data_IF_551333824886
#
_entry.id   IF_551333824886
#
_cell.length_a   1.000
_cell.length_b   1.000
_cell.length_c   1.000
_cell.angle_alpha   90.00
_cell.angle_beta   90.00
_cell.angle_gamma   90.00
#
_symmetry.space_group_name_H-M   'P 1'
#
loop_
_entity.id
_entity.type
_entity.pdbx_description
1 polymer ?
#
# COMPACT_ATOMS: atom_id res chain seq x y z
N UNK A 1 4.57 -34.78 -12.70
CA UNK A 1 4.03 -33.21 -11.81
C UNK A 1 4.90 -32.13 -12.88
N UNK A 2 3.59 -31.39 -12.73
CA UNK A 2 3.43 -30.69 -13.74
C UNK A 2 4.20 -29.12 -13.10
N UNK A 3 4.44 -28.43 -13.89
CA UNK A 3 5.81 -26.77 -13.30
C UNK A 3 4.97 -25.77 -13.38
N UNK A 4 5.04 -25.07 -12.53
CA UNK A 4 5.57 -23.28 -12.42
C UNK A 4 6.77 -22.71 -12.93
N UNK A 5 6.14 -22.14 -14.10
CA UNK A 5 7.71 -21.55 -14.01
C UNK A 5 7.39 -20.15 -14.10
N UNK A 6 7.92 -19.20 -13.77
CA UNK A 6 8.10 -17.71 -13.17
C UNK A 6 8.60 -16.85 -14.08
N UNK A 7 8.11 -16.15 -14.67
CA UNK A 7 9.37 -15.00 -15.20
C UNK A 7 9.31 -13.20 -14.54
N UNK A 8 10.24 -12.78 -14.85
CA UNK A 8 10.70 -11.56 -14.38
C UNK A 8 11.40 -10.68 -15.20
N UNK A 9 11.39 -9.57 -15.64
CA UNK A 9 12.09 -9.00 -16.64
C UNK A 9 12.49 -9.69 -18.08
N UNK A 10 11.21 -10.28 -18.55
CA UNK A 10 11.05 -10.93 -19.27
C UNK A 10 12.24 -12.12 -19.63
N UNK A 11 13.07 -12.84 -18.34
CA UNK A 11 13.77 -14.36 -17.57
C UNK A 11 12.88 -14.85 -17.28
N UNK A 12 13.20 -15.91 -17.24
CA UNK A 12 12.79 -17.21 -16.30
C UNK A 12 13.62 -17.08 -15.29
N UNK A 13 12.94 -17.26 -13.90
CA UNK A 13 13.34 -17.02 -13.10
C UNK A 13 13.94 -18.71 -12.24
N UNK A 14 14.92 -18.60 -11.95
CA UNK A 14 15.44 -19.65 -11.00
C UNK A 14 15.35 -19.51 -9.43
N UNK A 15 15.49 -18.58 -9.17
CA UNK A 15 15.04 -18.29 -7.61
C UNK A 15 14.30 -17.07 -7.68
N UNK A 16 13.75 -16.80 -6.42
CA UNK A 16 12.59 -15.73 -5.91
C UNK A 16 13.96 -14.52 -5.40
N UNK A 17 14.77 -14.12 -5.28
CA UNK A 17 15.74 -13.63 -4.09
C UNK A 17 15.85 -12.60 -4.85
N UNK A 18 15.79 -12.27 -6.51
CA UNK A 18 15.80 -10.85 -7.10
C UNK A 18 13.95 -10.53 -7.31
N UNK A 19 13.17 -10.90 -6.58
CA UNK A 19 11.78 -10.50 -6.72
C UNK A 19 11.50 -9.96 -5.47
N UNK A 20 11.12 -8.45 -5.72
CA UNK A 20 10.45 -8.06 -4.26
C UNK A 20 9.01 -8.37 -3.69
N UNK A 21 8.61 -9.34 -4.01
CA UNK A 21 7.25 -9.97 -3.78
C UNK A 21 6.99 -10.95 -2.48
N UNK A 22 5.82 -11.43 -2.63
CA UNK A 22 5.69 -12.60 -1.86
C UNK A 22 6.63 -14.04 -1.79
N UNK A 23 7.46 -14.26 -1.22
CA UNK A 23 8.42 -15.27 -1.68
C UNK A 23 7.71 -16.22 -0.64
N UNK A 24 6.88 -16.17 0.52
CA UNK A 24 6.18 -17.16 1.35
C UNK A 24 5.13 -17.84 0.47
N UNK A 25 4.36 -16.90 -0.50
CA UNK A 25 3.48 -17.20 -1.30
C UNK A 25 3.83 -18.09 -2.33
N UNK A 26 4.84 -17.85 -3.12
CA UNK A 26 5.62 -18.24 -4.22
C UNK A 26 6.11 -19.50 -3.48
N UNK A 27 7.01 -19.41 -2.68
CA UNK A 27 7.07 -20.57 -2.13
C UNK A 27 6.16 -21.83 -2.16
N UNK A 28 4.99 -21.35 -1.44
CA UNK A 28 4.05 -22.56 -1.13
C UNK A 28 3.12 -22.47 -2.68
N UNK A 29 3.20 -22.08 -3.31
CA UNK A 29 2.76 -22.60 -5.01
C UNK A 29 3.80 -23.24 -5.45
N UNK A 30 5.34 -23.33 -5.75
CA UNK A 30 6.12 -24.02 -5.99
C UNK A 30 5.77 -25.72 -5.35
N UNK A 31 5.36 -25.44 -3.93
CA UNK A 31 4.81 -26.74 -3.29
C UNK A 31 3.65 -27.36 -3.85
N UNK A 32 3.05 -26.97 -5.00
CA UNK A 32 1.79 -27.50 -5.16
C UNK A 32 1.65 -28.39 -6.08
N UNK A 33 1.21 -29.30 -5.79
CA UNK A 33 1.19 -30.21 -7.25
C UNK A 33 -0.21 -29.86 -8.13
N UNK A 34 0.07 -29.08 -9.11
CA UNK A 34 -1.07 -28.51 -9.99
C UNK A 34 -1.04 -29.96 -11.00
N UNK A 35 -2.76 -29.83 -11.40
CA UNK A 35 -3.12 -30.59 -12.76
C UNK A 35 -2.63 -30.17 -14.09
N UNK A 36 -1.82 -28.88 -14.07
CA UNK A 36 -1.34 -28.62 -15.69
C UNK A 36 -0.13 -27.25 -15.07
N UNK A 37 0.26 -27.50 -16.32
CA UNK A 37 1.44 -26.25 -16.31
C UNK A 37 0.95 -25.02 -16.55
N UNK A 38 1.67 -24.07 -15.32
CA UNK A 38 1.11 -22.78 -15.24
C UNK A 38 2.42 -22.01 -15.87
N UNK A 39 2.94 -20.83 -16.72
CA UNK A 39 3.57 -20.05 -16.53
C UNK A 39 2.93 -18.53 -16.00
N UNK A 40 3.70 -18.02 -14.77
CA UNK A 40 3.44 -16.73 -14.10
C UNK A 40 4.31 -15.76 -14.35
N UNK A 41 3.74 -14.76 -15.22
CA UNK A 41 4.58 -13.41 -15.42
C UNK A 41 4.83 -12.39 -14.26
N UNK A 42 5.81 -12.20 -13.46
CA UNK A 42 5.89 -10.72 -12.21
C UNK A 42 6.28 -9.18 -13.38
N UNK A 43 4.44 -9.24 -13.26
CA UNK A 43 5.22 -7.57 -13.69
C UNK A 43 5.29 -6.14 -12.65
N UNK A 44 6.58 -5.31 -13.07
CA UNK A 44 6.99 -3.91 -12.18
C UNK A 44 6.50 -3.17 -13.49
N UNK A 45 5.17 -2.50 -13.28
CA UNK A 45 5.09 -1.24 -14.09
C UNK A 45 5.47 0.02 -14.49
N UNK A 46 6.49 -0.48 -13.46
CA UNK A 46 7.54 1.29 -13.22
C UNK A 46 8.84 1.19 -14.54
N UNK A 47 9.11 -0.25 -15.10
CA UNK A 47 10.23 -0.04 -15.86
C UNK A 47 9.41 -0.45 -17.35
N UNK A 48 9.45 0.41 -18.56
CA UNK A 48 9.26 -0.06 -19.73
C UNK A 48 9.44 -1.27 -20.22
N UNK A 49 10.61 -1.70 -19.80
CA UNK A 49 10.95 -3.36 -20.79
C UNK A 49 10.24 -4.71 -20.38
N UNK A 50 9.02 -4.01 -19.17
CA UNK A 50 8.48 -5.40 -18.58
C UNK A 50 7.30 -5.71 -19.15
N UNK A 51 7.46 -5.76 -20.84
CA UNK A 51 6.18 -6.29 -21.18
C UNK A 51 6.08 -7.36 -21.61
N UNK A 52 5.42 -8.53 -20.92
CA UNK A 52 5.76 -10.09 -21.40
C UNK A 52 5.38 -10.61 -22.99
N UNK A 53 4.43 -9.33 -23.35
CA UNK A 53 3.43 -9.73 -24.38
C UNK A 53 4.14 -10.77 -25.97
N UNK A 54 5.72 -10.16 -25.91
CA UNK A 54 6.15 -10.92 -27.01
C UNK A 54 6.96 -12.23 -26.66
N UNK A 55 7.18 -12.65 -25.25
CA UNK A 55 7.37 -14.13 -25.06
C UNK A 55 6.13 -14.69 -25.11
N UNK A 56 4.69 -14.56 -24.31
CA UNK A 56 3.80 -15.04 -24.34
C UNK A 56 2.83 -15.29 -25.57
N UNK A 57 3.22 -14.48 -26.96
CA UNK A 57 3.11 -14.45 -28.10
C UNK A 57 3.99 -15.94 -29.26
N UNK A 58 4.99 -16.02 -28.64
CA UNK A 58 5.63 -17.40 -29.01
C UNK A 58 5.45 -18.55 -28.29
N UNK A 59 4.49 -18.32 -27.08
CA UNK A 59 4.30 -19.42 -26.44
C UNK A 59 2.82 -20.49 -27.01
N UNK A 60 2.63 -21.78 -26.74
CA UNK A 60 1.66 -22.41 -26.75
C UNK A 60 0.33 -21.99 -26.09
N UNK A 61 -0.08 -21.67 -26.81
CA UNK A 61 -1.77 -21.16 -26.11
C UNK A 61 -3.04 -22.41 -25.08
N UNK A 62 -2.39 -23.61 -25.37
CA UNK A 62 -2.60 -24.62 -24.41
C UNK A 62 -2.58 -24.09 -22.62
N UNK A 63 -1.76 -23.28 -22.90
CA UNK A 63 -1.35 -22.95 -21.44
C UNK A 63 -1.72 -21.59 -20.64
N UNK A 64 -2.20 -22.29 -19.37
CA UNK A 64 -2.33 -21.04 -18.33
C UNK A 64 -1.31 -20.12 -18.33
N UNK A 65 -1.52 -18.79 -18.30
CA UNK A 65 -0.99 -18.01 -18.22
C UNK A 65 -1.40 -16.60 -17.18
N UNK A 66 -0.89 -16.42 -15.72
CA UNK A 66 -0.76 -15.35 -14.85
C UNK A 66 0.25 -14.08 -15.50
N UNK A 67 -0.52 -13.58 -15.54
CA UNK A 67 0.02 -11.94 -15.53
C UNK A 67 -0.42 -11.26 -13.81
N UNK A 68 0.87 -11.30 -13.06
CA UNK A 68 1.05 -10.60 -11.71
C UNK A 68 1.27 -9.21 -11.47
N UNK A 69 0.71 -8.19 -11.34
CA UNK A 69 1.35 -6.66 -11.22
C UNK A 69 1.73 -6.89 -9.89
N UNK A 70 3.09 -6.83 -9.24
CA UNK A 70 4.10 -6.54 -8.38
C UNK A 70 3.61 -5.23 -7.62
N UNK A 71 3.20 -4.19 -8.50
CA UNK A 71 3.18 -2.81 -7.66
C UNK A 71 2.13 -1.98 -8.61
N UNK A 72 1.64 -1.32 -8.02
CA UNK A 72 0.70 -0.35 -8.50
C UNK A 72 0.88 0.21 -10.00
N UNK A 73 -0.10 0.22 -10.59
CA UNK A 73 -0.30 0.25 -12.14
C UNK A 73 -0.44 1.40 -12.83
N UNK A 74 -0.04 2.09 -13.18
CA UNK A 74 -0.19 3.55 -14.08
C UNK A 74 -1.16 3.60 -14.98
N UNK A 75 -1.98 4.28 -14.83
CA UNK A 75 -3.07 4.08 -15.45
C UNK A 75 -2.60 4.15 -17.83
N UNK A 76 -1.46 4.83 -17.96
CA UNK A 76 -0.82 4.80 -19.18
C UNK A 76 -0.47 3.59 -19.33
N UNK A 77 0.09 3.09 -18.16
CA UNK A 77 0.85 1.47 -19.10
C UNK A 77 -0.16 0.39 -18.69
N UNK A 78 -1.08 0.66 -17.80
CA UNK A 78 -2.67 -0.17 -18.32
C UNK A 78 -3.03 -0.22 -19.38
N UNK A 79 -3.39 1.10 -19.82
CA UNK A 79 -3.88 1.28 -20.94
C UNK A 79 -3.01 0.74 -21.91
N UNK A 80 -1.90 0.61 -21.94
CA UNK A 80 -0.82 -0.21 -23.24
C UNK A 80 -1.01 -1.35 -23.05
N UNK A 81 -1.18 -2.32 -21.75
CA UNK A 81 -1.20 -3.28 -21.50
C UNK A 81 -2.78 -4.03 -21.85
N UNK A 82 -3.56 -3.30 -21.50
CA UNK A 82 -4.93 -3.35 -22.03
C UNK A 82 -5.22 -4.11 -23.14
N UNK A 83 -4.77 -3.78 -23.99
CA UNK A 83 -5.33 -3.97 -25.61
C UNK A 83 -4.33 -5.46 -25.69
N UNK A 84 -2.95 -5.56 -25.15
CA UNK A 84 -2.47 -6.58 -25.56
C UNK A 84 -3.00 -8.15 -25.00
N UNK A 85 -3.23 -7.95 -23.51
CA UNK A 85 -4.19 -8.34 -23.07
C UNK A 85 -5.22 -8.85 -23.82
N UNK A 86 -6.18 -8.20 -24.14
CA UNK A 86 -7.55 -8.36 -25.00
C UNK A 86 -7.18 -9.21 -26.42
N UNK A 87 -6.09 -8.48 -26.47
CA UNK A 87 -6.00 -9.48 -28.08
C UNK A 87 -5.59 -10.55 -27.70
N UNK A 88 -4.54 -11.73 -27.02
CA UNK A 88 -4.33 -12.59 -26.43
C UNK A 88 -5.68 -13.38 -25.93
N UNK A 89 -6.39 -12.79 -25.18
CA UNK A 89 -7.81 -13.29 -25.03
C UNK A 89 -8.61 -13.45 -26.24
N UNK A 90 -8.60 -12.85 -26.91
CA UNK A 90 -9.48 -12.72 -28.50
C UNK A 90 -8.17 -14.41 -29.30
N UNK A 91 -7.23 -14.67 -29.11
CA UNK A 91 -6.44 -15.47 -29.49
C UNK A 91 -6.88 -17.01 -28.82
N UNK A 92 -7.44 -16.89 -27.99
CA UNK A 92 -7.63 -17.74 -26.97
C UNK A 92 -6.60 -18.26 -25.99
N UNK A 93 -6.02 -17.71 -25.61
CA UNK A 93 -5.01 -17.81 -24.73
C UNK A 93 -5.78 -17.54 -23.07
N UNK A 94 -5.57 -18.55 -22.32
CA UNK A 94 -6.01 -18.90 -20.90
C UNK A 94 -5.33 -17.90 -20.13
N UNK A 95 -6.12 -16.51 -20.12
CA UNK A 95 -5.34 -15.60 -19.15
C UNK A 95 -5.94 -15.27 -17.67
N UNK A 96 -4.85 -15.16 -16.84
CA UNK A 96 -5.71 -14.33 -15.58
C UNK A 96 -4.58 -13.33 -15.30
N UNK A 97 -5.22 -12.31 -14.63
CA UNK A 97 -4.69 -10.84 -14.23
C UNK A 97 -4.45 -10.92 -12.68
N UNK A 98 -3.28 -10.87 -12.08
CA UNK A 98 -3.27 -10.38 -11.21
C UNK A 98 -2.96 -8.85 -10.32
N UNK A 99 -3.64 -7.85 -9.80
CA UNK A 99 -3.03 -6.50 -9.89
C UNK A 99 -3.13 -5.84 -8.39
N UNK A 100 -2.45 -5.20 -7.83
CA UNK A 100 -3.05 -4.46 -6.59
C UNK A 100 -3.89 -3.54 -6.02
N UNK A 101 -4.23 -2.68 -7.81
CA UNK A 101 -5.39 -1.79 -7.81
C UNK A 101 -6.27 -2.09 -7.82
N UNK A 102 -7.36 -1.61 -7.37
CA UNK A 102 -9.18 -2.22 -7.15
C UNK A 102 -9.56 -0.92 -8.03
N UNK A 103 -9.82 -1.18 -9.45
CA UNK A 103 -10.82 -0.10 -10.23
C UNK A 103 -12.46 -0.76 -10.38
N UNK A 104 -13.35 0.44 -10.86
CA UNK A 104 -14.61 -0.09 -10.58
C UNK A 104 -14.87 -1.01 -12.25
N UNK A 105 -13.98 -1.04 -12.66
CA UNK A 105 -13.96 -1.71 -14.31
C UNK A 105 -12.28 -1.91 -14.98
N UNK A 106 -11.76 -2.90 -14.70
CA UNK A 106 -10.73 -3.53 -15.81
C UNK A 106 -10.94 -3.30 -17.31
N UNK A 107 -12.02 -3.41 -17.97
CA UNK A 107 -12.03 -3.68 -19.07
C UNK A 107 -10.95 -4.64 -19.51
N UNK A 108 -11.28 -5.60 -19.37
CA UNK A 108 -10.52 -6.45 -19.93
C UNK A 108 -11.23 -7.92 -19.79
N UNK A 109 -10.72 -8.82 -20.80
CA UNK A 109 -11.37 -10.18 -21.47
C UNK A 109 -11.01 -11.06 -20.77
N UNK A 110 -10.37 -11.07 -19.78
CA UNK A 110 -9.99 -12.04 -18.64
C UNK A 110 -10.38 -11.52 -16.98
N UNK A 111 -10.17 -12.69 -16.86
CA UNK A 111 -11.07 -12.76 -15.02
C UNK A 111 -9.31 -11.87 -14.26
N UNK A 112 -9.98 -10.62 -13.26
CA UNK A 112 -9.09 -10.37 -12.96
C UNK A 112 -9.27 -10.34 -10.95
N UNK A 113 -7.82 -10.86 -10.54
CA UNK A 113 -8.31 -10.72 -8.86
C UNK A 113 -7.74 -9.60 -8.56
N UNK A 114 -7.93 -9.30 -7.38
CA UNK A 114 -6.44 -8.18 -6.69
C UNK A 114 -5.89 -8.89 -5.39
N UNK A 115 -4.94 -8.57 -5.58
CA UNK A 115 -3.77 -9.35 -4.86
C UNK A 115 -3.02 -8.47 -4.46
N UNK A 116 -2.85 -7.30 -2.95
CA UNK A 116 -1.35 -6.86 -2.69
C UNK A 116 -0.29 -8.02 -1.88
N UNK A 117 0.53 -8.05 -2.95
CA UNK A 117 1.79 -8.83 -2.04
C UNK A 117 2.60 -8.81 -1.03
N UNK A 118 3.10 -7.24 -0.65
CA UNK A 118 3.08 -6.77 0.56
C UNK A 118 2.21 -7.07 1.50
N UNK A 119 0.83 -7.59 1.89
CA UNK A 119 0.43 -7.50 3.24
C UNK A 119 1.01 -8.78 3.50
N UNK A 120 1.48 -9.80 2.55
CA UNK A 120 1.77 -10.95 3.68
C UNK A 120 3.22 -10.61 4.09
N UNK A 121 4.12 -10.24 3.72
CA UNK A 121 4.94 -9.87 4.34
C UNK A 121 5.13 -8.83 5.74
N UNK A 122 3.63 -7.60 5.80
CA UNK A 122 3.15 -7.13 7.07
C UNK A 122 3.14 -8.45 8.44
N UNK A 123 2.20 -9.15 7.75
CA UNK A 123 1.29 -10.18 8.49
C UNK A 123 2.56 -10.71 9.06
N UNK A 124 3.38 -11.72 8.10
CA UNK A 124 4.58 -12.04 8.95
C UNK A 124 5.69 -11.36 9.96
N UNK A 125 5.57 -10.17 9.47
CA UNK A 125 6.37 -9.04 10.74
C UNK A 125 5.64 -8.59 12.01
N UNK A 126 3.80 -9.04 11.89
CA UNK A 126 3.36 -9.04 12.75
C UNK A 126 3.35 -10.29 13.72
N UNK A 127 3.22 -11.26 12.87
CA UNK A 127 3.48 -12.29 13.95
C UNK A 127 4.64 -12.41 14.73
N UNK A 128 5.78 -12.09 14.15
CA UNK A 128 7.10 -12.00 14.52
C UNK A 128 7.52 -11.42 15.72
N UNK A 129 6.06 -10.24 15.80
CA UNK A 129 6.39 -9.07 16.75
C UNK A 129 5.11 -9.37 17.55
N UNK A 130 3.85 -10.59 17.72
CA UNK A 130 3.17 -10.30 18.23
C UNK A 130 2.90 -10.56 19.66
N UNK A 131 4.39 -11.40 20.31
CA UNK A 131 4.06 -10.99 21.71
C UNK A 131 4.47 -9.66 22.29
N UNK A 132 5.29 -8.91 21.65
CA UNK A 132 5.78 -7.08 21.62
C UNK A 132 4.43 -6.41 21.48
N UNK A 133 3.78 -6.65 20.44
CA UNK A 133 2.62 -5.54 20.05
C UNK A 133 1.62 -5.85 21.12
N UNK A 134 1.18 -7.19 21.37
CA UNK A 134 0.26 -7.73 22.59
C UNK A 134 0.38 -7.13 23.83
N UNK A 135 1.74 -7.28 24.12
CA UNK A 135 2.05 -6.48 25.79
C UNK A 135 1.97 -5.20 25.81
N UNK A 136 2.44 -4.08 24.55
CA UNK A 136 2.40 -2.89 24.25
C UNK A 136 0.59 -2.35 24.14
N UNK A 137 -0.18 -3.46 24.02
CA UNK A 137 -1.67 -2.87 23.68
C UNK A 137 -1.84 -3.40 24.93
N UNK A 138 -1.95 -4.53 25.47
CA UNK A 138 -2.87 -4.46 26.68
C UNK A 138 -2.01 -3.94 27.95
N UNK A 139 -0.90 -2.56 27.55
CA UNK A 139 -0.25 -2.13 28.84
C UNK A 139 -0.34 -0.61 28.67
N UNK A 140 -0.94 0.05 27.43
CA UNK A 140 -0.90 0.90 26.85
C UNK A 140 -1.08 1.88 27.44
N UNK A 141 -2.17 1.72 28.76
CA UNK A 141 -2.22 3.21 30.03
C UNK A 141 -1.13 3.34 30.54
N UNK A 142 -0.23 2.52 30.58
CA UNK A 142 1.33 2.74 31.19
C UNK A 142 2.72 3.47 30.29
N UNK A 143 2.32 3.55 29.18
CA UNK A 143 2.71 3.91 28.09
C UNK A 143 3.00 5.44 27.59
N UNK A 144 3.52 6.06 28.55
CA UNK A 144 3.62 7.82 27.31
C UNK A 144 3.61 7.77 25.96
N UNK A 145 3.29 8.69 25.48
CA UNK A 145 2.98 8.80 24.02
C UNK A 145 3.35 10.75 24.06
N UNK A 146 4.33 10.73 23.31
CA UNK A 146 4.39 12.44 22.88
C UNK A 146 4.09 12.98 22.17
N UNK A 147 4.11 12.41 20.84
CA UNK A 147 3.31 12.84 19.26
C UNK A 147 1.89 12.22 19.00
N UNK A 148 1.39 13.15 18.82
CA UNK A 148 -0.34 13.01 17.79
C UNK A 148 0.33 12.25 17.18
N UNK A 149 0.84 12.57 15.58
CA UNK A 149 1.21 11.80 14.70
C UNK A 149 2.03 10.61 14.47
N UNK A 150 2.18 10.33 13.76
CA UNK A 150 3.20 9.04 12.78
C UNK A 150 3.02 9.36 11.35
N UNK A 151 4.28 9.80 10.32
CA UNK A 151 4.38 9.73 9.52
C UNK A 151 5.07 9.19 8.26
N UNK A 152 4.76 8.15 7.62
CA UNK A 152 6.18 7.84 6.99
C UNK A 152 5.73 8.46 5.69
N UNK A 153 7.18 9.09 4.93
CA UNK A 153 7.15 9.28 3.69
C UNK A 153 8.60 9.34 3.11
N UNK A 154 8.20 8.27 2.09
CA UNK A 154 9.46 7.76 1.67
C UNK A 154 10.03 8.92 0.66
N UNK A 155 9.19 8.89 -0.93
CA UNK A 155 9.38 9.97 -1.97
C UNK A 155 8.54 10.59 -1.94
N UNK A 156 9.01 11.82 -2.33
CA UNK A 156 8.38 13.41 -2.19
C UNK A 156 7.58 13.06 -3.59
N UNK A 157 6.19 13.10 -3.37
CA UNK A 157 5.31 13.52 -4.14
C UNK A 157 4.45 14.49 -3.72
N UNK A 158 3.80 15.32 -4.84
CA UNK A 158 3.38 16.61 -4.48
C UNK A 158 2.13 16.63 -3.49
N UNK A 159 1.28 15.85 -3.54
CA UNK A 159 0.51 15.88 -2.13
C UNK A 159 1.04 15.28 -0.90
N UNK A 160 1.82 14.57 -0.60
CA UNK A 160 2.97 14.52 0.00
C UNK A 160 3.93 16.09 0.96
N UNK A 161 4.17 16.95 -0.30
CA UNK A 161 4.59 18.16 -0.19
C UNK A 161 3.79 19.00 0.42
N UNK A 162 2.85 18.74 -0.13
CA UNK A 162 1.63 19.56 0.60
C UNK A 162 1.58 19.53 1.60
N UNK A 163 0.92 18.57 2.04
CA UNK A 163 0.94 18.11 3.67
C UNK A 163 2.20 18.50 4.28
N UNK A 164 3.25 18.33 4.06
CA UNK A 164 4.68 18.60 5.04
C UNK A 164 4.30 20.22 4.94
N UNK A 165 4.19 20.95 3.92
CA UNK A 165 4.22 22.16 3.80
C UNK A 165 3.41 22.86 4.58
N UNK A 166 2.14 22.37 4.74
CA UNK A 166 1.08 22.29 6.08
C UNK A 166 1.15 22.72 7.31
N UNK A 167 2.28 21.31 7.65
CA UNK A 167 2.66 20.78 8.88
C UNK A 167 4.09 21.85 9.60
N UNK A 168 4.52 22.34 8.54
CA UNK A 168 5.54 22.99 8.66
C UNK A 168 4.85 24.62 8.97
N UNK A 169 4.06 24.98 8.16
CA UNK A 169 3.74 26.47 8.03
C UNK A 169 2.80 26.89 9.15
N UNK A 170 2.53 25.79 10.06
CA UNK A 170 1.34 25.47 11.05
C UNK A 170 2.11 25.09 12.54
N UNK A 171 3.64 25.42 12.47
CA UNK A 171 4.31 24.63 13.33
C UNK A 171 3.96 23.35 14.27
N UNK A 172 3.73 22.43 13.19
CA UNK A 172 3.15 20.86 13.73
C UNK A 172 4.40 20.34 14.19
N UNK A 173 5.68 20.22 13.36
CA UNK A 173 6.49 19.45 13.69
C UNK A 173 6.94 18.71 14.74
N UNK A 174 6.81 19.67 15.94
CA UNK A 174 7.05 19.13 17.11
C UNK A 174 6.27 17.63 17.68
N UNK A 175 4.29 17.50 17.07
CA UNK A 175 3.40 16.97 17.14
C UNK A 175 3.79 15.78 16.47
N UNK A 176 4.51 15.24 15.29
CA UNK A 176 4.89 14.62 14.21
C UNK A 176 5.85 13.61 15.09
N UNK A 177 6.38 12.29 14.67
CA UNK A 177 7.59 12.08 14.05
C UNK A 177 7.33 11.63 12.46
N UNK A 178 7.64 12.38 11.93
CA UNK A 178 7.50 12.11 10.07
C UNK A 178 8.98 11.92 10.09
N UNK A 179 8.73 11.22 8.69
CA UNK A 179 10.25 11.01 7.86
C UNK A 179 10.00 11.59 6.48
N UNK A 180 11.30 12.50 5.95
CA UNK A 180 10.93 12.43 4.30
C UNK A 180 12.11 12.41 3.52
N UNK A 181 11.78 12.04 2.46
CA UNK A 181 13.23 11.75 1.73
C UNK A 181 13.60 13.20 0.81
N UNK A 182 14.85 14.16 0.42
CA UNK A 182 15.13 15.37 -0.12
C UNK A 182 15.30 14.78 -1.51
N UNK A 183 15.23 13.14 -1.76
CA UNK A 183 15.09 13.17 -3.54
C UNK A 183 14.41 11.65 -4.15
N UNK A 184 14.11 11.85 -5.41
CA UNK A 184 13.15 10.82 -5.99
C UNK A 184 14.32 9.61 -6.80
N UNK A 185 14.50 8.81 -6.15
CA UNK A 185 15.33 7.91 -6.60
C UNK A 185 16.48 8.31 -7.57
N UNK A 186 17.25 8.98 -6.60
CA UNK A 186 18.56 9.61 -7.51
C UNK A 186 18.18 11.04 -8.51
N UNK A 187 16.89 11.08 -8.52
CA UNK A 187 16.70 12.81 -9.00
C UNK A 187 16.69 13.73 -8.01
N UNK A 188 16.46 15.01 -8.72
CA UNK A 188 15.81 16.29 -8.22
C UNK A 188 14.86 16.10 -7.70
N UNK A 189 14.17 17.07 -6.79
CA UNK A 189 12.97 16.94 -6.18
C UNK A 189 12.32 17.79 -7.46
N UNK A 190 11.24 16.56 -7.71
CA UNK A 190 10.05 17.46 -8.77
C UNK A 190 8.90 17.86 -7.77
N UNK A 191 9.10 19.30 -7.87
CA UNK A 191 7.76 20.49 -7.16
C UNK A 191 7.17 20.82 -8.24
N UNK A 192 6.87 20.14 -9.32
CA UNK A 192 6.01 20.12 -10.08
C UNK A 192 4.67 19.40 -9.85
N UNK A 193 3.43 20.16 -9.89
CA UNK A 193 2.23 20.03 -9.34
C UNK A 193 1.84 20.51 -8.06
N UNK A 194 2.92 21.33 -7.50
CA UNK A 194 2.49 22.43 -5.98
C UNK A 194 1.52 23.09 -6.31
N UNK A 195 1.71 23.76 -7.58
CA UNK A 195 0.86 24.91 -7.45
C UNK A 195 -0.42 24.24 -7.73
N UNK A 196 -0.72 23.22 -8.34
CA UNK A 196 -2.21 22.77 -7.93
C UNK A 196 -2.85 22.51 -6.54
N UNK A 197 -1.68 22.56 -5.28
CA UNK A 197 -1.98 22.94 -4.06
C UNK A 197 -2.23 24.18 -3.55
N UNK A 198 -2.16 24.97 -4.36
CA UNK A 198 -1.39 27.06 -3.91
C UNK A 198 -0.28 26.57 -3.34
N UNK A 199 0.60 26.13 -3.84
CA UNK A 199 1.92 26.03 -3.21
C UNK A 199 2.81 26.85 -4.38
N UNK A 200 3.19 28.17 -3.63
CA UNK A 200 3.94 28.51 -4.93
C UNK A 200 5.69 28.36 -4.25
N UNK A 201 5.89 28.27 -3.15
CA UNK A 201 7.44 27.91 -2.88
C UNK A 201 7.26 26.60 -1.56
N UNK A 202 8.41 26.03 -2.00
CA UNK A 202 8.36 24.97 -0.34
C UNK A 202 9.72 25.12 -0.13
N UNK A 203 9.97 25.22 1.40
CA UNK A 203 11.46 25.42 1.71
C UNK A 203 12.06 23.78 2.21
N UNK A 204 12.70 23.58 0.90
CA UNK A 204 13.81 22.48 0.66
C UNK A 204 14.83 21.94 2.10
N UNK A 205 15.40 23.49 2.67
CA UNK A 205 16.22 23.21 3.84
C UNK A 205 16.14 22.63 4.76
N UNK A 206 14.38 22.21 4.68
CA UNK A 206 14.30 21.49 6.30
C UNK A 206 14.02 19.88 5.95
N UNK A 207 14.88 18.89 4.26
CA UNK A 207 14.71 17.78 4.03
C UNK A 207 15.93 17.44 3.87
N UNK A 208 16.67 16.35 4.58
CA UNK A 208 15.91 15.04 4.70
C UNK A 208 15.65 15.14 5.99
N UNK A 209 14.19 14.65 6.48
CA UNK A 209 13.84 14.15 7.84
C UNK A 209 13.93 12.72 8.28
N UNK A 210 14.66 12.46 9.21
CA UNK A 210 14.90 11.10 9.32
C UNK A 210 14.13 10.80 10.85
N UNK A 211 13.57 9.69 10.63
CA UNK A 211 13.34 9.28 12.13
C UNK A 211 13.52 7.43 11.64
N UNK A 212 13.58 6.91 10.83
CA UNK A 212 13.80 5.49 10.37
C UNK A 212 15.49 5.38 9.43
N UNK A 213 15.79 4.19 9.55
CA UNK A 213 17.22 3.73 8.54
C UNK A 213 17.11 4.45 7.72
N UNK A 214 18.46 4.93 6.85
CA UNK A 214 18.29 6.32 5.92
C UNK A 214 18.40 5.09 4.86
N UNK A 215 18.31 3.53 5.06
CA UNK A 215 18.60 2.66 3.32
C UNK A 215 16.95 2.56 3.29
N UNK A 216 16.58 2.78 2.35
CA UNK A 216 15.16 2.70 1.59
C UNK A 216 15.29 1.37 0.66
N UNK A 217 15.61 0.14 0.96
CA UNK A 217 15.35 -0.99 0.83
C UNK A 217 14.05 -1.51 1.23
N UNK A 218 14.07 -2.44 -0.06
CA UNK A 218 12.32 -3.16 0.35
C UNK A 218 12.13 -3.92 1.69
N UNK A 219 13.10 -4.59 2.01
CA UNK A 219 13.13 -4.58 3.62
C UNK A 219 12.69 -3.72 4.47
N UNK A 220 12.49 -2.09 4.44
CA UNK A 220 12.79 -1.36 5.26
C UNK A 220 11.29 -1.04 5.30
N UNK A 221 10.63 -1.26 3.68
CA UNK A 221 9.47 -0.82 3.36
C UNK A 221 8.06 -1.48 4.28
N UNK A 222 8.98 -3.10 4.69
CA UNK A 222 7.43 -3.75 5.09
C UNK A 222 8.16 -4.02 6.78
N UNK A 223 8.94 -3.35 7.37
CA UNK A 223 9.54 -3.66 8.69
C UNK A 223 8.72 -2.82 9.43
N UNK A 224 7.89 -3.16 10.74
CA UNK A 224 7.38 -2.39 11.89
C UNK A 224 8.36 -1.69 12.45
N UNK A 225 8.54 -0.85 12.51
CA UNK A 225 9.17 0.28 13.49
C UNK A 225 8.53 0.83 14.23
N UNK A 226 7.91 -0.13 15.43
CA UNK A 226 7.49 -0.58 16.42
C UNK A 226 7.88 0.43 17.63
N UNK A 227 8.51 1.19 18.00
CA UNK A 227 8.79 2.28 18.88
C UNK A 227 8.62 3.56 18.55
N UNK A 228 8.27 3.64 16.94
CA UNK A 228 7.74 4.87 16.52
C UNK A 228 6.44 4.73 16.66
N UNK A 229 5.62 3.66 16.07
CA UNK A 229 4.17 3.68 16.03
C UNK A 229 4.03 3.17 17.52
N UNK A 230 5.13 3.11 18.52
CA UNK A 230 4.14 3.13 20.25
C UNK A 230 4.77 4.47 20.43
N UNK A 231 5.01 5.48 19.73
CA UNK A 231 5.37 6.72 20.47
C UNK A 231 4.16 7.84 20.00
N UNK A 232 3.38 7.20 19.07
CA UNK A 232 2.29 8.00 18.58
C UNK A 232 0.64 7.65 18.52
N UNK A 233 0.01 8.49 18.55
CA UNK A 233 -1.44 8.15 18.81
C UNK A 233 -2.09 7.78 17.73
N UNK A 234 -2.12 8.93 16.46
CA UNK A 234 -2.75 8.18 14.99
C UNK A 234 -1.70 8.30 14.02
N UNK A 235 -1.25 7.28 13.10
CA UNK A 235 -0.99 7.32 11.74
C UNK A 235 -1.46 8.05 10.59
N UNK A 236 -0.76 9.12 10.01
CA UNK A 236 -1.38 9.60 9.00
C UNK A 236 -0.54 9.01 7.46
N UNK A 237 -1.46 8.10 7.20
CA UNK A 237 -0.45 7.14 6.37
C UNK A 237 -0.97 7.66 4.60
N UNK A 238 0.30 8.34 4.16
CA UNK A 238 -0.02 9.05 3.16
C UNK A 238 0.54 7.78 1.67
N UNK A 239 -0.45 7.74 1.28
CA UNK A 239 -0.51 6.54 0.07
C UNK A 239 0.56 7.42 -1.12
N UNK A 240 1.25 5.98 -1.44
CA UNK A 240 1.75 6.28 -2.80
C UNK A 240 1.07 6.49 -3.80
N UNK A 241 0.02 6.54 -3.98
CA UNK A 241 -1.12 6.67 -5.37
C UNK A 241 -2.65 8.18 -5.23
N UNK A 242 -2.70 9.61 -4.87
CA UNK A 242 -3.45 10.32 -4.49
C UNK A 242 -4.46 10.84 -5.52
N UNK A 243 -3.86 10.96 -6.35
CA UNK A 243 -4.90 12.45 -7.49
C UNK A 243 -5.31 11.36 -8.33
N UNK A 244 -4.78 10.24 -8.59
CA UNK A 244 -5.13 9.02 -9.28
C UNK A 244 -6.70 8.68 -9.20
N UNK A 245 -7.37 8.26 -10.46
CA UNK A 245 -8.48 7.45 -10.24
C UNK A 245 -8.43 5.88 -9.69
N UNK A 246 -9.22 4.77 -8.88
CA UNK A 246 -9.04 4.09 -8.67
C UNK A 246 -8.60 3.90 -7.16
N UNK A 247 -8.51 2.51 -6.83
CA UNK A 247 -7.74 2.29 -5.32
C UNK A 247 -7.03 1.46 -5.00
N UNK A 248 -5.64 1.98 -4.35
CA UNK A 248 -4.23 1.73 -4.27
C UNK A 248 -4.46 1.19 -2.69
N UNK A 249 -4.18 0.21 -2.23
CA UNK A 249 -4.12 0.25 -0.81
C UNK A 249 -2.50 -0.27 -0.60
N UNK A 250 -2.14 0.74 -0.15
CA UNK A 250 -0.54 0.30 0.19
C UNK A 250 -0.07 -0.56 1.42
N UNK A 251 1.54 -1.02 1.96
CA UNK A 251 2.02 -1.47 2.77
C UNK A 251 1.79 -0.52 4.08
N UNK A 252 1.62 0.61 3.77
CA UNK A 252 1.89 1.48 5.16
C UNK A 252 0.07 1.52 5.63
N UNK A 253 -1.13 1.09 5.17
CA UNK A 253 -1.97 1.14 6.09
C UNK A 253 -2.09 -0.52 6.47
N UNK A 254 -1.52 -1.26 6.16
CA UNK A 254 -1.57 -2.77 6.71
C UNK A 254 -0.92 -2.27 7.46
N UNK A 255 0.11 -1.83 7.49
CA UNK A 255 1.05 -1.52 8.99
C UNK A 255 0.37 -0.88 10.00
N UNK A 256 -0.45 -0.10 10.22
CA UNK A 256 -1.28 0.66 10.99
C UNK A 256 -1.96 -0.44 11.81
N UNK A 257 -2.53 -1.14 10.46
CA UNK A 257 -3.88 -2.62 11.16
C UNK A 257 -2.79 -3.66 11.95
N UNK A 258 -1.31 -3.83 11.63
CA UNK A 258 -0.28 -4.76 12.59
C UNK A 258 -0.25 -3.96 13.78
N UNK A 259 -0.10 -2.79 13.61
CA UNK A 259 0.66 -2.11 14.77
C UNK A 259 -0.60 -1.35 15.69
N UNK A 260 -1.62 -2.08 15.33
CA UNK A 260 -2.80 -1.86 16.16
C UNK A 260 -3.17 0.03 16.23
N UNK A 261 -2.53 1.01 15.42
CA UNK A 261 -2.98 2.12 15.18
C UNK A 261 -4.52 2.64 14.39
N UNK A 262 -4.82 3.59 15.07
CA UNK A 262 -5.80 4.12 14.27
C UNK A 262 -5.21 5.31 13.30
N UNK A 263 -6.02 5.33 12.27
CA UNK A 263 -5.18 6.05 10.94
C UNK A 263 -6.08 7.64 10.67
N UNK A 264 -5.32 8.19 9.48
CA UNK A 264 -6.29 9.25 8.97
C UNK A 264 -5.20 8.78 7.10
N UNK A 265 -6.41 8.90 6.58
CA UNK A 265 -5.48 7.98 5.21
C UNK A 265 -5.60 8.96 3.82
N UNK A 266 -4.36 9.36 3.66
CA UNK A 266 -3.90 10.54 2.27
C UNK A 266 -3.93 9.13 1.09
N UNK A 267 -5.25 9.45 0.89
CA UNK A 267 -5.46 8.34 -0.24
C UNK A 267 -6.19 8.91 -1.22
N UNK A 268 -6.32 8.06 -1.95
CA UNK A 268 -7.69 8.24 -3.53
C UNK A 268 -8.86 8.46 -2.86
N UNK A 269 -9.29 8.91 -3.41
CA UNK A 269 -11.21 8.61 -3.39
C UNK A 269 -11.53 7.70 -3.02
N UNK A 270 -12.67 7.45 -1.80
CA UNK A 270 -13.32 6.09 -1.97
C UNK A 270 -12.54 5.06 -0.89
N UNK A 271 -10.87 5.24 -0.86
CA UNK A 271 -10.14 4.24 -0.27
C UNK A 271 -10.64 3.66 1.08
N UNK A 272 -10.57 4.41 1.88
CA UNK A 272 -11.59 3.99 3.04
C UNK A 272 -12.97 3.24 3.32
N UNK A 273 -13.79 3.70 2.17
CA UNK A 273 -14.57 2.71 1.41
C UNK A 273 -14.29 1.21 1.23
N UNK A 274 -13.29 1.38 0.01
CA UNK A 274 -12.73 0.14 -0.38
C UNK A 274 -12.29 -0.65 0.70
N UNK A 275 -11.26 -0.21 2.35
CA UNK A 275 -11.30 -0.76 3.34
C UNK A 275 -12.45 -1.54 4.06
N UNK A 276 -13.30 -1.08 4.44
CA UNK A 276 -14.74 -1.49 4.88
C UNK A 276 -15.14 -2.41 3.85
N UNK A 277 -15.36 -2.37 2.52
CA UNK A 277 -16.11 -3.77 1.31
C UNK A 277 -14.48 -4.87 1.57
N UNK A 278 -13.14 -4.46 1.89
CA UNK A 278 -12.56 -6.01 2.52
C UNK A 278 -12.41 -6.26 4.02
N UNK A 279 -13.59 -5.78 4.58
CA UNK A 279 -13.86 -6.42 5.92
C UNK A 279 -13.06 -5.65 7.15
N UNK A 280 -12.24 -4.04 6.48
CA UNK A 280 -11.64 -3.70 8.22
C UNK A 280 -12.58 -2.72 8.39
N UNK A 281 -12.58 -1.71 9.34
CA UNK A 281 -13.26 -0.93 10.00
C UNK A 281 -12.41 0.23 10.26
N UNK A 282 -13.51 1.56 9.92
CA UNK A 282 -12.80 2.77 9.61
C UNK A 282 -12.89 3.80 11.29
N UNK A 283 -12.59 4.82 10.98
CA UNK A 283 -12.35 5.52 12.64
C UNK A 283 -13.68 6.62 12.27
N UNK A 284 -14.50 6.74 11.43
CA UNK A 284 -15.37 7.79 11.22
C UNK A 284 -16.29 8.43 12.58
N UNK A 285 -16.72 7.76 13.50
CA UNK A 285 -17.31 8.54 14.89
C UNK A 285 -16.29 9.00 15.33
N UNK A 286 -15.21 9.02 15.36
CA UNK A 286 -13.88 9.66 16.00
C UNK A 286 -13.13 10.90 15.07
N UNK A 287 -12.89 10.17 13.54
CA UNK A 287 -12.48 10.90 12.91
C UNK A 287 -13.35 11.28 11.87
N UNK A 288 -13.08 12.44 11.16
CA UNK A 288 -14.13 13.11 10.11
C UNK A 288 -13.59 11.94 8.75
N UNK A 289 -14.32 11.57 8.22
CA UNK A 289 -13.79 10.73 7.04
C UNK A 289 -14.49 11.28 6.04
N UNK A 290 -14.98 12.22 5.52
CA UNK A 290 -15.73 13.05 4.80
C UNK A 290 -14.77 13.08 3.48
N UNK A 291 -13.87 13.34 3.84
CA UNK A 291 -12.72 13.51 2.99
C UNK A 291 -12.70 12.34 1.49
N UNK A 292 -13.10 11.15 2.02
CA UNK A 292 -12.80 10.06 1.29
C UNK A 292 -13.95 10.09 0.21
N UNK A 293 -15.05 10.49 0.45
CA UNK A 293 -15.96 11.07 -0.81
C UNK A 293 -15.51 12.15 -1.83
N UNK A 294 -15.04 12.65 -1.42
CA UNK A 294 -13.94 13.86 -2.20
C UNK A 294 -13.48 13.14 -3.20
N UNK A 295 -13.96 14.00 -4.24
CA UNK A 295 -13.40 13.43 -6.09
C UNK A 295 -12.47 14.14 -6.26
N UNK A 296 -12.42 15.33 -6.21
CA UNK A 296 -11.09 16.72 -6.03
C UNK A 296 -10.27 16.22 -5.31
N UNK A 297 -9.04 16.13 -5.41
CA UNK A 297 -7.87 15.73 -4.76
C UNK A 297 -7.30 17.10 -3.86
N UNK A 298 -7.77 18.21 -4.52
CA UNK A 298 -7.22 19.43 -4.08
C UNK A 298 -8.10 19.87 -2.97
N UNK A 299 -9.27 19.68 -2.43
CA UNK A 299 -10.51 19.67 -1.73
C UNK A 299 -10.31 18.33 -0.83
N UNK A 300 -9.97 17.36 -1.21
CA UNK A 300 -9.63 16.36 -0.44
C UNK A 300 -8.90 16.46 0.65
N UNK A 301 -7.50 16.88 0.00
CA UNK A 301 -6.45 17.50 0.74
C UNK A 301 -6.78 18.54 1.92
N UNK A 302 -7.57 19.50 1.39
CA UNK A 302 -7.97 20.24 2.41
C UNK A 302 -8.68 19.72 3.72
N UNK A 303 -10.03 18.71 3.58
CA UNK A 303 -10.62 18.04 4.04
C UNK A 303 -9.38 17.57 5.14
N UNK A 304 -8.71 16.52 4.44
CA UNK A 304 -7.81 16.23 5.85
C UNK A 304 -6.88 16.88 6.65
N UNK A 305 -6.25 17.76 5.88
CA UNK A 305 -5.77 18.97 6.79
C UNK A 305 -6.72 19.66 7.73
N UNK A 306 -7.65 20.03 7.56
CA UNK A 306 -8.37 20.42 8.52
C UNK A 306 -9.02 19.14 9.28
N UNK A 307 -9.15 17.96 9.70
CA UNK A 307 -9.02 17.01 10.47
C UNK A 307 -7.44 16.94 10.93
N UNK A 308 -6.70 17.10 10.67
CA UNK A 308 -5.41 17.03 11.75
C UNK A 308 -5.37 18.04 12.33
N UNK A 309 -5.39 19.27 11.71
CA UNK A 309 -5.60 20.35 12.53
C UNK A 309 -6.93 20.26 13.78
N UNK A 310 -7.73 19.96 13.63
CA UNK A 310 -8.66 20.08 14.29
C UNK A 310 -8.50 18.82 16.22
N UNK A 311 -7.65 17.48 15.33
CA UNK A 311 -6.73 16.87 16.32
C UNK A 311 -5.75 17.43 17.28
N UNK A 312 -4.86 18.53 16.28
CA UNK A 312 -3.78 18.89 16.83
C UNK A 312 -3.99 19.92 17.85
N UNK A 313 -5.17 20.30 17.97
CA UNK A 313 -5.93 21.62 18.68
C UNK A 313 -6.27 21.04 20.20
N UNK A 314 -6.31 19.59 20.00
CA UNK A 314 -6.88 18.95 21.38
C UNK A 314 -5.68 18.73 22.11
N UNK A 315 -5.73 18.92 23.55
CA UNK A 315 -4.77 18.55 24.40
C UNK A 315 -4.19 17.21 23.94
N UNK A 316 -3.04 16.35 24.48
CA UNK A 316 -2.66 15.29 24.71
C UNK A 316 -3.47 14.28 25.47
N UNK A 317 -4.09 14.56 26.66
CA UNK A 317 -5.12 13.78 27.60
C UNK A 317 -6.25 13.51 26.65
N UNK A 318 -6.85 14.81 25.65
CA UNK A 318 -7.86 13.92 25.02
C UNK A 318 -7.84 13.51 23.64
N UNK A 319 -6.58 13.49 22.86
CA UNK A 319 -6.05 12.89 21.83
C UNK A 319 -6.33 11.24 22.50
N UNK A 320 -5.38 10.73 24.04
CA UNK A 320 -5.49 9.64 24.27
C UNK A 320 -6.68 9.28 24.60
N UNK A 321 -7.62 10.07 25.40
CA UNK A 321 -9.29 9.42 25.69
C UNK A 321 -9.84 8.83 23.96
N UNK A 322 -9.13 10.10 22.98
CA UNK A 322 -9.71 9.73 21.51
C UNK A 322 -9.44 8.01 20.76
N UNK A 323 -7.99 7.80 21.26
CA UNK A 323 -7.64 6.86 20.99
C UNK A 323 -8.16 5.23 21.94
N UNK A 324 -8.15 5.39 22.80
CA UNK A 324 -9.17 4.42 23.63
C UNK A 324 -10.43 4.80 23.34
N UNK A 325 -11.31 5.06 22.89
CA UNK A 325 -12.70 4.90 22.21
C UNK A 325 -12.23 3.77 21.10
N UNK A 326 -10.85 3.67 20.54
CA UNK A 326 -10.70 3.00 18.97
C UNK A 326 -10.94 1.46 19.11
N UNK A 327 -10.18 1.32 20.20
CA UNK A 327 -9.42 0.22 20.64
C UNK A 327 -10.39 -1.35 20.33
N UNK A 328 -11.14 -1.31 19.88
CA UNK A 328 -12.63 -2.24 19.34
C UNK A 328 -11.93 -2.38 18.23
N UNK A 329 -12.05 -1.01 17.51
CA UNK A 329 -11.84 -1.33 15.97
C UNK A 329 -10.19 -1.60 15.81
N UNK A 330 -9.55 -0.86 16.64
CA UNK A 330 -8.20 -1.56 16.12
C UNK A 330 -7.56 -3.14 16.49
N UNK A 331 -8.07 -3.75 17.17
CA UNK A 331 -8.83 -5.18 17.53
C UNK A 331 -9.23 -5.59 16.02
N UNK A 332 -10.27 -5.39 15.53
CA UNK A 332 -10.95 -6.25 14.95
C UNK A 332 -9.68 -6.01 13.52
N UNK A 333 -8.73 -5.02 13.32
CA UNK A 333 -8.62 -4.49 11.84
C UNK A 333 -7.24 -5.12 12.66
N UNK A 334 -6.58 -5.38 13.42
CA UNK A 334 -5.40 -6.15 13.63
C UNK A 334 -5.68 -8.08 13.00
N UNK A 335 -6.90 -8.26 13.85
CA UNK A 335 -6.72 -9.96 13.16
C UNK A 335 -7.39 -9.59 11.96
N UNK A 336 -8.50 -8.85 11.05
CA UNK A 336 -9.23 -8.52 9.91
C UNK A 336 -7.58 -9.09 9.11
N UNK A 337 -6.54 -8.38 9.33
CA UNK A 337 -5.37 -8.72 8.10
C UNK A 337 -5.18 -10.07 8.45
N UNK A 338 -4.82 -10.77 9.18
CA UNK A 338 -4.53 -12.36 8.61
C UNK A 338 -5.86 -13.19 7.79
N UNK A 339 -7.16 -12.67 8.40
CA UNK A 339 -8.17 -13.20 7.42
C UNK A 339 -8.18 -12.67 6.12
N UNK A 340 -7.86 -11.49 5.55
CA UNK A 340 -8.17 -10.91 4.56
C UNK A 340 -6.57 -11.64 3.85
N UNK A 341 -5.97 -11.50 4.53
CA UNK A 341 -4.49 -12.26 3.39
C UNK A 341 -4.71 -13.88 3.53
N UNK A 342 -5.47 -14.60 4.40
CA UNK A 342 -5.51 -15.80 4.33
C UNK A 342 -6.57 -16.28 3.07
N UNK A 343 -7.96 -15.46 3.15
CA UNK A 343 -8.57 -15.63 2.03
C UNK A 343 -8.42 -15.30 0.79
N UNK A 344 -7.52 -14.09 0.54
CA UNK A 344 -7.01 -13.56 -0.71
C UNK A 344 -6.02 -14.30 -0.98
N UNK A 345 -5.39 -15.48 -0.34
CA UNK A 345 -4.09 -16.03 -0.86
C UNK A 345 -5.12 -17.59 -1.52
N UNK A 346 -6.05 -17.64 -0.48
CA UNK A 346 -7.25 -18.99 -1.04
C UNK A 346 -7.35 -19.05 -2.31
N UNK A 347 -7.70 -17.87 -2.58
CA UNK A 347 -8.07 -17.36 -3.71
C UNK A 347 -7.34 -17.37 -5.06
N UNK A 348 -5.96 -16.63 -4.81
CA UNK A 348 -5.13 -16.59 -5.67
C UNK A 348 -4.37 -18.88 -6.05
N UNK A 349 -4.48 -19.27 -4.81
CA UNK A 349 -4.43 -20.80 -5.31
C UNK A 349 -5.42 -21.42 -5.84
N UNK A 350 -6.63 -20.78 -5.46
CA UNK A 350 -7.86 -21.39 -6.37
C UNK A 350 -8.00 -21.10 -7.65
N UNK A 351 -7.40 -20.24 -8.21
CA UNK A 351 -6.72 -19.77 -10.10
C UNK A 351 -6.17 -20.50 -10.15
N UNK A 352 -5.01 -20.98 -9.37
CA UNK A 352 -3.78 -22.07 -9.86
C UNK A 352 -4.27 -23.30 -10.27
N UNK A 353 -5.17 -23.91 -9.27
CA UNK A 353 -5.96 -25.32 -9.50
C UNK A 353 -7.48 -25.57 -10.44
N UNK A 354 -7.68 -24.03 -10.85
CA UNK A 354 -8.74 -24.22 -11.52
C UNK A 354 -8.49 -24.66 -13.31
#
# INVERSE_FOLDING_TARGET
>A
MMKVTYYFNNKKLENFNDVWTNRILFEKIQDLELSYSCDIFLIRPSHENDSPFEIIKSMDNTKKIILWYIDTVSNQLYDNHKNSINMLCEKGYDLKVIIPDHLDNYDLSCEVFNNYSMADCILEQQQLNRGLIKYFYENQKHFYRDKYFLSFNGNPKPHRIALLNYIVSNNLLEKFDISFNSFFWNSELNLGGLSEYNIEKFDTSILPLHLDLLETTYYTSTKLNLPLYFNSYIDVVSCSNYEQEGVYIDEKTYKSFACMKPFILVGQCGALKKLRELGFKTFSPWIDESYDDEKDYVKRMSLIIKEIKRISELTLEEVDKLYFKMNLVLNHNSSQLGIYIHDTNKKILGILND
#
